data_IF_558674797044
#
_entry.id   IF_558674797044
#
_cell.length_a   1.000
_cell.length_b   1.000
_cell.length_c   1.000
_cell.angle_alpha   90.00
_cell.angle_beta   90.00
_cell.angle_gamma   90.00
#
_symmetry.space_group_name_H-M   'P 1'
#
loop_
_entity.id
_entity.type
_entity.pdbx_description
1 polymer ?
#
# COMPACT_ATOMS: atom_id res chain seq x y z
N UNK A 1 56.80 24.77 -58.20
CA UNK A 1 55.40 24.99 -57.11
C UNK A 1 54.08 24.26 -57.56
N UNK A 2 54.24 22.81 -58.02
CA UNK A 2 53.72 22.06 -58.72
C UNK A 2 52.82 20.84 -58.43
N UNK A 3 53.80 20.16 -57.66
CA UNK A 3 54.05 18.59 -57.07
C UNK A 3 53.12 18.53 -55.56
N UNK A 4 53.37 19.81 -54.76
CA UNK A 4 53.22 19.57 -53.68
C UNK A 4 51.93 19.96 -53.31
N UNK A 5 51.72 20.86 -54.07
CA UNK A 5 50.00 21.74 -53.64
C UNK A 5 48.89 20.96 -54.34
N UNK A 6 49.61 19.41 -55.47
CA UNK A 6 48.62 18.57 -55.78
C UNK A 6 48.43 17.59 -54.97
N UNK A 7 49.36 17.26 -54.12
CA UNK A 7 49.50 15.89 -53.02
C UNK A 7 48.62 16.58 -51.85
N UNK A 8 49.28 17.87 -51.37
CA UNK A 8 48.02 18.63 -50.78
C UNK A 8 46.35 18.67 -50.64
N UNK A 9 46.38 19.61 -52.29
CA UNK A 9 44.46 18.75 -52.22
C UNK A 9 43.82 17.73 -52.67
N UNK A 10 45.16 16.69 -53.10
CA UNK A 10 44.26 15.25 -53.06
C UNK A 10 44.10 15.10 -51.84
N UNK A 11 44.91 14.82 -50.87
CA UNK A 11 45.21 14.73 -49.33
C UNK A 11 43.63 15.22 -48.70
N UNK A 12 42.98 16.67 -49.16
CA UNK A 12 42.69 17.35 -48.41
C UNK A 12 40.73 17.20 -49.05
N UNK A 13 41.02 16.48 -50.34
CA UNK A 13 39.56 15.82 -50.93
C UNK A 13 39.67 14.23 -50.09
N UNK A 14 40.49 13.61 -50.23
CA UNK A 14 40.23 12.01 -49.53
C UNK A 14 39.53 12.57 -48.35
N UNK A 15 40.18 13.41 -47.45
CA UNK A 15 39.67 13.82 -45.77
C UNK A 15 38.53 14.20 -45.50
N UNK A 16 38.04 15.12 -47.16
CA UNK A 16 36.93 15.19 -46.98
C UNK A 16 35.42 14.13 -47.09
N UNK A 17 35.44 13.15 -48.05
CA UNK A 17 34.69 11.91 -48.08
C UNK A 17 34.75 10.90 -47.43
N UNK A 18 35.94 10.96 -46.08
CA UNK A 18 35.85 9.99 -44.99
C UNK A 18 34.97 11.08 -44.00
N UNK A 19 34.45 12.31 -44.05
CA UNK A 19 33.18 13.01 -42.68
C UNK A 19 32.03 13.07 -42.79
N UNK A 20 31.79 12.54 -44.78
CA UNK A 20 30.20 12.16 -45.23
C UNK A 20 30.04 11.15 -44.76
N UNK A 21 30.86 9.90 -44.40
CA UNK A 21 30.07 8.44 -44.70
C UNK A 21 30.29 8.45 -42.76
N UNK A 22 29.71 9.33 -42.21
CA UNK A 22 29.43 9.02 -40.68
C UNK A 22 27.82 8.22 -40.70
N UNK A 23 27.48 7.02 -39.96
CA UNK A 23 26.84 6.42 -39.93
C UNK A 23 25.57 7.52 -39.30
N UNK A 24 24.61 7.77 -40.31
CA UNK A 24 23.58 8.58 -39.98
C UNK A 24 22.47 7.70 -39.15
N UNK A 25 22.86 6.20 -39.28
CA UNK A 25 21.66 5.43 -38.45
C UNK A 25 21.92 5.45 -36.89
N UNK A 26 22.71 5.89 -36.27
CA UNK A 26 23.21 5.60 -34.96
C UNK A 26 22.59 6.81 -34.10
N UNK A 27 22.53 7.93 -34.74
CA UNK A 27 21.78 9.45 -34.20
C UNK A 27 20.34 9.83 -34.07
N UNK A 28 19.71 8.60 -34.90
CA UNK A 28 18.23 8.52 -35.02
C UNK A 28 18.06 7.59 -33.44
N UNK A 29 17.82 8.00 -32.60
CA UNK A 29 17.37 6.86 -31.16
C UNK A 29 15.66 6.47 -31.63
N UNK A 30 15.83 5.29 -32.19
CA UNK A 30 14.61 4.07 -32.08
C UNK A 30 14.06 4.23 -30.76
N UNK A 31 13.24 4.66 -30.66
CA UNK A 31 12.20 3.76 -29.48
C UNK A 31 12.47 2.73 -29.62
N UNK A 32 13.31 1.22 -28.64
CA UNK A 32 13.05 0.08 -28.57
C UNK A 32 11.90 -0.12 -27.81
N UNK A 33 10.45 0.31 -27.99
CA UNK A 33 9.33 0.00 -27.25
C UNK A 33 9.40 -1.38 -27.04
N UNK A 34 10.21 -2.39 -26.78
CA UNK A 34 9.60 -3.61 -26.20
C UNK A 34 8.21 -3.22 -25.09
N UNK A 35 7.43 -4.36 -25.47
CA UNK A 35 6.12 -4.11 -25.03
C UNK A 35 7.07 -4.59 -23.12
N UNK A 36 6.26 -4.05 -21.75
CA UNK A 36 7.36 -4.38 -20.79
C UNK A 36 6.43 -5.78 -20.96
N UNK A 37 7.65 -7.02 -20.46
CA UNK A 37 7.37 -8.27 -20.34
C UNK A 37 6.21 -8.30 -19.26
N UNK A 38 4.90 -9.12 -19.30
CA UNK A 38 4.33 -9.09 -18.45
C UNK A 38 4.96 -10.45 -17.90
N UNK A 39 5.46 -9.74 -16.17
CA UNK A 39 5.87 -10.30 -15.03
C UNK A 39 5.16 -11.36 -14.39
N UNK A 40 4.06 -10.75 -14.16
CA UNK A 40 2.61 -11.40 -13.85
C UNK A 40 2.23 -12.59 -14.02
N UNK A 41 3.37 -13.80 -14.06
CA UNK A 41 3.10 -15.06 -14.38
C UNK A 41 2.77 -15.72 -13.54
N UNK A 42 2.00 -17.71 -13.36
CA UNK A 42 2.10 -18.24 -12.07
C UNK A 42 3.41 -18.33 -11.54
N UNK A 43 4.52 -18.39 -12.56
CA UNK A 43 5.25 -18.64 -11.39
C UNK A 43 6.36 -17.46 -11.46
N UNK A 44 5.84 -16.41 -11.69
CA UNK A 44 6.33 -15.36 -10.76
C UNK A 44 5.67 -14.95 -9.03
N UNK A 45 4.46 -15.04 -9.20
CA UNK A 45 3.49 -15.72 -8.29
C UNK A 45 4.07 -16.32 -7.14
N UNK A 46 4.34 -17.40 -7.15
CA UNK A 46 4.38 -18.59 -7.08
C UNK A 46 6.42 -18.63 -6.68
N UNK A 47 7.43 -17.97 -7.47
CA UNK A 47 8.06 -17.31 -6.60
C UNK A 47 8.07 -16.44 -5.34
N UNK A 48 7.32 -15.68 -5.58
CA UNK A 48 6.75 -14.48 -4.36
C UNK A 48 6.43 -14.90 -3.26
N UNK A 49 5.56 -15.90 -3.33
CA UNK A 49 5.00 -17.10 -2.11
C UNK A 49 6.38 -18.05 -1.42
N UNK A 50 7.05 -18.13 -2.83
CA UNK A 50 8.06 -18.80 -1.77
C UNK A 50 9.33 -18.55 -0.94
N UNK A 51 9.54 -17.09 -1.63
CA UNK A 51 10.13 -16.07 -0.98
C UNK A 51 10.22 -15.60 0.38
N UNK A 52 8.80 -15.61 0.65
CA UNK A 52 7.96 -15.16 1.62
C UNK A 52 8.05 -16.08 3.06
N UNK A 53 7.70 -17.60 2.10
CA UNK A 53 7.96 -18.34 3.14
C UNK A 53 9.24 -19.16 3.54
N UNK A 54 9.92 -18.62 2.77
CA UNK A 54 11.52 -18.73 3.36
C UNK A 54 11.71 -17.80 4.79
N UNK A 55 13.24 -18.44 5.21
CA UNK A 55 13.62 -17.62 6.28
C UNK A 55 14.10 -16.43 5.24
N UNK A 56 13.66 -15.21 6.12
CA UNK A 56 13.81 -13.53 5.68
C UNK A 56 13.09 -13.20 6.40
N UNK A 57 13.84 -11.47 6.42
CA UNK A 57 13.74 -10.73 7.35
C UNK A 57 11.70 -9.95 7.08
N UNK A 58 10.80 -9.86 7.92
CA UNK A 58 9.65 -9.71 7.82
C UNK A 58 9.71 -8.00 7.71
N UNK A 59 9.01 -7.39 6.34
CA UNK A 59 8.48 -6.30 5.74
C UNK A 59 6.94 -6.59 6.09
N UNK A 60 6.66 -4.90 7.21
CA UNK A 60 5.49 -4.73 7.58
C UNK A 60 5.74 -3.04 7.34
N UNK A 61 3.63 -2.88 7.09
CA UNK A 61 3.63 -1.13 7.31
C UNK A 61 2.21 -1.48 7.84
N UNK A 62 2.01 0.01 7.47
CA UNK A 62 0.57 0.77 8.09
C UNK A 62 0.21 0.86 6.62
N UNK A 63 -0.93 0.59 5.84
CA UNK A 63 -1.51 1.20 5.06
C UNK A 63 -3.37 1.99 5.01
N UNK A 64 -3.16 3.12 4.71
CA UNK A 64 -4.29 3.92 4.74
C UNK A 64 -4.77 4.60 3.09
N UNK A 65 -6.19 4.70 3.26
CA UNK A 65 -6.66 5.01 1.86
C UNK A 65 -7.17 4.52 1.13
N UNK A 66 -7.14 3.00 1.26
CA UNK A 66 -7.49 2.15 0.75
C UNK A 66 -8.89 2.66 -0.57
N UNK A 67 -8.74 2.69 -1.44
CA UNK A 67 -10.09 2.46 -2.65
C UNK A 67 -10.47 1.11 -3.38
N UNK A 68 -9.10 0.91 -3.64
CA UNK A 68 -9.42 -0.84 -4.08
C UNK A 68 -9.55 -0.52 -5.78
N UNK A 69 -9.63 1.06 -6.32
CA UNK A 69 -9.88 1.09 -7.54
C UNK A 69 -9.67 2.82 -8.01
N UNK A 70 -9.67 2.84 -8.96
CA UNK A 70 -8.98 3.77 -10.11
C UNK A 70 -7.39 3.56 -10.63
N UNK A 71 -6.88 4.82 -11.16
CA UNK A 71 -5.41 4.67 -11.55
C UNK A 71 -4.37 4.89 -10.62
N UNK A 72 -4.51 5.55 -9.42
CA UNK A 72 -3.93 5.88 -8.33
C UNK A 72 -3.45 4.36 -7.74
N UNK A 73 -1.92 3.53 -8.02
CA UNK A 73 -1.53 2.63 -7.21
C UNK A 73 -1.25 2.77 -5.88
N UNK A 74 -1.06 4.21 -5.29
CA UNK A 74 -0.72 4.35 -4.02
C UNK A 74 -2.03 4.37 -2.86
N UNK A 75 -3.54 3.80 -3.47
CA UNK A 75 -4.70 3.79 -2.96
C UNK A 75 -5.29 2.37 -3.20
N UNK A 76 -4.46 1.40 -3.36
CA UNK A 76 -4.64 -0.12 -4.19
C UNK A 76 -3.41 -0.82 -3.33
N UNK A 77 -3.90 -2.29 -2.36
CA UNK A 77 -3.58 -3.15 -2.40
C UNK A 77 -2.20 -3.76 -3.09
N UNK A 78 -2.89 -3.78 -4.30
CA UNK A 78 -1.96 -4.91 -5.23
C UNK A 78 -0.79 -3.80 -5.68
N UNK A 79 -0.78 -2.11 -5.20
CA UNK A 79 0.32 -1.70 -5.54
C UNK A 79 1.76 -2.07 -4.51
N UNK A 80 1.38 -2.39 -3.78
CA UNK A 80 2.03 -2.38 -2.58
C UNK A 80 3.64 -3.09 -2.83
N UNK A 81 4.61 -3.15 -2.61
CA UNK A 81 6.16 -3.34 -3.01
C UNK A 81 5.78 -5.14 -2.67
N UNK A 82 6.50 -6.21 -3.94
CA UNK A 82 6.48 -7.26 -3.47
C UNK A 82 7.32 -8.31 -2.20
N UNK A 83 8.11 -7.29 -1.70
CA UNK A 83 8.96 -8.29 -0.89
C UNK A 83 7.46 -7.46 0.70
N UNK A 84 6.65 -6.77 0.70
CA UNK A 84 6.15 -6.89 1.40
C UNK A 84 5.30 -8.02 1.88
N UNK A 85 5.86 -8.77 3.53
CA UNK A 85 4.95 -9.64 3.99
C UNK A 85 3.54 -9.34 4.42
N UNK A 86 3.43 -8.39 4.97
CA UNK A 86 2.30 -8.30 6.01
C UNK A 86 1.91 -6.39 5.87
N UNK A 87 0.55 -6.06 5.61
CA UNK A 87 0.02 -4.86 5.39
C UNK A 87 -0.84 -4.41 6.43
N UNK A 88 -1.21 -3.81 7.82
CA UNK A 88 -2.24 -3.46 8.45
C UNK A 88 -3.10 -2.18 7.99
N UNK A 89 -3.72 -2.45 7.80
CA UNK A 89 -4.92 -1.71 7.03
C UNK A 89 -5.19 -0.70 7.89
N UNK A 90 -4.30 0.90 7.55
CA UNK A 90 -4.79 1.97 8.78
C UNK A 90 -5.97 2.38 8.42
N UNK A 91 -7.19 2.20 9.27
CA UNK A 91 -8.22 2.94 8.46
C UNK A 91 -8.44 3.78 9.51
N UNK A 92 -9.10 4.79 8.86
CA UNK A 92 -8.81 6.13 9.10
C UNK A 92 -11.06 6.25 9.47
N UNK A 93 -11.90 5.59 8.91
CA UNK A 93 -13.09 5.93 8.89
C UNK A 93 -13.70 5.25 10.44
N UNK A 94 -14.51 5.74 10.53
CA UNK A 94 -15.57 6.34 12.21
C UNK A 94 -16.34 4.60 12.53
N UNK A 95 -16.83 4.02 11.46
CA UNK A 95 -17.12 2.86 11.04
C UNK A 95 -16.63 1.34 10.50
N UNK A 96 -16.43 0.71 11.47
CA UNK A 96 -15.32 -0.20 11.61
C UNK A 96 -16.31 -1.70 11.18
N UNK A 97 -17.67 -1.36 10.52
CA UNK A 97 -18.71 -2.65 10.58
C UNK A 97 -19.14 -2.88 8.81
N UNK A 98 -18.60 -1.90 8.43
CA UNK A 98 -18.92 -2.18 6.78
C UNK A 98 -17.88 -2.97 5.87
N UNK A 99 -19.27 -3.36 4.87
CA UNK A 99 -18.42 -4.67 4.03
C UNK A 99 -17.28 -3.84 2.90
N UNK A 100 -16.43 -4.68 2.99
CA UNK A 100 -15.22 -4.18 1.91
C UNK A 100 -16.44 -4.38 0.49
N UNK A 101 -15.90 -3.09 -0.30
CA UNK A 101 -16.64 -2.91 -1.97
C UNK A 101 -16.18 -3.97 -2.81
N UNK A 102 -16.76 -4.26 -3.61
CA UNK A 102 -16.54 -5.14 -4.90
C UNK A 102 -15.11 -5.34 -4.80
N UNK A 103 -14.68 -3.46 -5.50
CA UNK A 103 -13.67 -3.19 -5.93
C UNK A 103 -12.40 -3.70 -5.17
N UNK A 104 -12.12 -3.11 -3.65
CA UNK A 104 -11.90 -3.83 -2.76
C UNK A 104 -11.78 -5.33 -2.32
N UNK A 105 -12.63 -5.60 -2.77
CA UNK A 105 -12.25 -7.54 -2.60
C UNK A 105 -11.30 -7.63 -3.61
N UNK A 106 -11.80 -7.33 -5.19
CA UNK A 106 -10.79 -7.99 -6.14
C UNK A 106 -9.26 -7.44 -6.06
N UNK A 107 -8.89 -6.31 -5.14
CA UNK A 107 -7.70 -5.67 -4.90
C UNK A 107 -7.33 -6.59 -4.04
N UNK A 108 -8.30 -6.74 -3.09
CA UNK A 108 -7.29 -7.91 -1.44
C UNK A 108 -6.86 -8.90 -2.69
N UNK A 109 -7.86 -9.76 -3.13
CA UNK A 109 -7.28 -10.60 -3.60
C UNK A 109 -5.80 -10.96 -4.41
N UNK A 110 -6.14 -9.59 -5.69
CA UNK A 110 -4.76 -9.40 -6.21
C UNK A 110 -3.56 -9.21 -5.81
N UNK A 111 -3.68 -8.93 -4.14
CA UNK A 111 -2.72 -8.51 -3.44
C UNK A 111 -1.85 -9.56 -2.37
N UNK A 112 -3.19 -10.52 -2.31
CA UNK A 112 -2.58 -11.94 -1.94
C UNK A 112 -2.01 -13.05 -2.74
N UNK A 113 -2.19 -12.68 -4.27
CA UNK A 113 -1.54 -13.51 -5.19
C UNK A 113 -0.02 -13.38 -4.75
N UNK A 114 0.24 -12.37 -4.48
CA UNK A 114 1.62 -12.38 -4.13
C UNK A 114 2.30 -13.07 -2.55
N UNK A 115 1.43 -13.32 -1.97
CA UNK A 115 1.25 -13.79 -0.78
C UNK A 115 1.35 -12.71 0.05
N UNK A 116 1.26 -11.58 0.32
CA UNK A 116 1.05 -10.59 0.76
C UNK A 116 -0.25 -10.82 2.05
N UNK A 117 -0.21 -10.91 2.98
CA UNK A 117 -0.96 -11.21 4.30
C UNK A 117 -1.35 -9.46 4.40
N UNK A 118 -3.05 -9.23 4.33
CA UNK A 118 -3.30 -8.10 4.84
C UNK A 118 -4.13 -7.83 6.50
N UNK A 119 -3.78 -7.60 7.09
CA UNK A 119 -4.41 -7.81 8.21
C UNK A 119 -5.11 -6.30 8.85
N UNK A 120 -6.36 -6.63 9.10
CA UNK A 120 -6.92 -5.12 9.69
C UNK A 120 -6.56 -4.86 11.00
N UNK A 121 -6.54 -3.63 11.10
CA UNK A 121 -6.27 -2.64 12.43
C UNK A 121 -7.57 -1.89 13.05
N UNK A 122 -7.58 -2.23 14.34
CA UNK A 122 -8.50 -2.05 15.26
C UNK A 122 -7.77 -0.85 15.91
N UNK A 123 -8.36 -0.04 17.24
CA UNK A 123 -8.19 0.78 18.01
C UNK A 123 -9.33 0.34 18.91
N UNK A 124 -8.85 -0.09 20.13
CA UNK A 124 -9.63 -0.35 21.10
C UNK A 124 -9.29 0.71 22.25
N UNK A 125 -10.28 1.58 22.52
CA UNK A 125 -10.14 3.18 23.38
C UNK A 125 -11.33 1.91 24.69
N UNK A 126 -12.32 1.34 24.35
CA UNK A 126 -13.18 0.98 25.28
C UNK A 126 -13.88 -0.20 24.86
N UNK A 127 -14.35 -0.98 26.25
CA UNK A 127 -15.00 -1.72 25.75
C UNK A 127 -16.84 -1.16 24.94
N UNK A 128 -17.46 -2.34 23.88
CA UNK A 128 -17.84 -1.39 22.57
C UNK A 128 -17.70 -0.64 21.90
N UNK A 129 -16.08 0.16 21.89
CA UNK A 129 -15.93 0.80 20.96
C UNK A 129 -15.89 0.67 19.55
N UNK A 130 -16.94 0.75 18.82
CA UNK A 130 -16.75 0.29 17.57
C UNK A 130 -17.96 -0.54 17.15
N UNK A 131 -17.80 -1.33 18.35
CA UNK A 131 -19.01 -2.38 18.16
C UNK A 131 -20.44 -2.00 18.55
N UNK A 132 -20.70 -0.99 19.86
CA UNK A 132 -22.06 -0.95 20.28
C UNK A 132 -22.82 -0.57 19.02
N UNK A 133 -24.02 -1.15 18.90
CA UNK A 133 -25.31 -0.74 18.23
C UNK A 133 -25.54 0.53 17.87
N UNK A 134 -25.60 1.19 16.42
CA UNK A 134 -25.67 2.45 16.16
C UNK A 134 -26.70 2.79 17.17
N UNK A 135 -28.19 1.93 17.14
CA UNK A 135 -29.48 2.96 17.96
C UNK A 135 -29.00 2.96 19.41
N UNK A 136 -27.69 2.76 19.82
CA UNK A 136 -27.58 3.08 21.43
C UNK A 136 -26.82 4.63 21.47
N UNK A 137 -26.32 4.63 20.41
CA UNK A 137 -25.54 6.17 20.06
C UNK A 137 -25.92 6.71 19.09
N UNK A 138 -27.45 6.94 18.29
CA UNK A 138 -28.20 7.39 17.31
C UNK A 138 -27.73 8.72 17.89
N UNK A 139 -27.56 9.81 17.19
CA UNK A 139 -27.75 11.38 17.26
C UNK A 139 -26.60 11.75 18.32
N UNK A 140 -25.64 10.88 18.70
CA UNK A 140 -24.83 11.67 19.60
C UNK A 140 -23.28 11.61 18.89
N UNK A 141 -22.24 12.27 19.21
CA UNK A 141 -21.50 12.65 18.91
C UNK A 141 -20.31 11.96 18.96
N UNK A 142 -19.36 11.20 18.32
CA UNK A 142 -18.47 10.30 18.71
C UNK A 142 -17.22 10.80 19.83
N UNK A 143 -17.33 10.24 21.14
CA UNK A 143 -16.27 11.07 22.11
C UNK A 143 -16.54 12.30 22.78
N UNK A 144 -17.84 12.09 22.99
CA UNK A 144 -18.82 12.88 23.83
C UNK A 144 -18.80 11.95 25.02
N UNK A 145 -18.75 12.59 26.24
CA UNK A 145 -19.51 12.12 27.83
C UNK A 145 -20.41 10.89 27.61
N UNK A 146 -21.72 12.03 26.83
CA UNK A 146 -23.06 11.28 26.32
C UNK A 146 -22.80 9.54 25.69
N UNK A 147 -21.85 10.22 24.46
CA UNK A 147 -21.63 8.80 23.84
C UNK A 147 -20.75 7.75 24.71
N UNK A 148 -20.00 8.39 25.49
CA UNK A 148 -19.04 7.38 26.17
C UNK A 148 -20.16 6.84 27.49
N UNK A 149 -21.02 7.51 28.14
CA UNK A 149 -21.87 7.39 28.72
C UNK A 149 -22.79 5.96 28.44
N UNK A 150 -24.15 6.38 27.00
CA UNK A 150 -24.59 5.51 26.68
C UNK A 150 -23.86 3.70 25.99
N UNK A 151 -22.29 3.90 25.50
CA UNK A 151 -21.99 2.84 25.46
C UNK A 151 -21.79 2.07 27.14
N UNK A 152 -21.08 2.69 27.95
CA UNK A 152 -21.10 2.15 29.30
C UNK A 152 -22.08 1.56 29.68
N UNK A 153 -23.14 2.42 29.75
CA UNK A 153 -24.25 1.61 30.02
C UNK A 153 -24.91 0.29 29.38
N UNK A 154 -24.74 0.62 28.20
CA UNK A 154 -25.15 -0.78 27.03
C UNK A 154 -24.02 -2.00 27.56
N UNK A 155 -22.86 -2.07 27.82
CA UNK A 155 -21.93 -2.79 27.85
C UNK A 155 -21.60 -3.31 28.96
N UNK A 156 -22.15 -2.16 29.99
CA UNK A 156 -22.66 -2.48 31.84
C UNK A 156 -20.78 -2.79 32.26
N UNK A 157 -20.30 -1.52 31.73
CA UNK A 157 -18.83 -1.13 32.30
C UNK A 157 -19.25 0.11 32.57
N UNK A 158 -18.50 0.78 34.05
CA UNK A 158 -18.45 2.24 34.34
C UNK A 158 -17.69 2.85 34.51
N UNK A 159 -17.53 4.29 34.65
CA UNK A 159 -16.57 5.41 34.78
C UNK A 159 -16.42 5.69 36.29
N UNK A 160 -15.79 5.68 37.21
CA UNK A 160 -16.01 5.85 38.88
C UNK A 160 -15.19 7.50 38.57
N UNK A 161 -16.05 8.96 38.74
CA UNK A 161 -15.43 9.85 38.31
C UNK A 161 -14.87 10.28 37.55
N UNK A 162 -13.89 10.83 37.20
CA UNK A 162 -13.66 12.11 36.23
C UNK A 162 -11.90 10.75 35.73
N UNK A 163 -11.89 9.15 36.52
CA UNK A 163 -10.55 8.58 35.59
C UNK A 163 -11.06 8.03 34.30
N UNK A 164 -10.16 7.38 33.45
CA UNK A 164 -10.26 6.33 32.87
C UNK A 164 -10.93 4.89 33.22
N UNK A 165 -10.58 4.80 34.49
CA UNK A 165 -10.82 3.12 34.70
C UNK A 165 -11.20 3.10 36.03
N UNK A 166 -12.67 2.37 36.06
CA UNK A 166 -13.28 1.59 37.53
C UNK A 166 -12.85 1.21 38.47
N UNK A 167 -12.29 1.82 39.50
CA UNK A 167 -11.36 1.17 40.45
C UNK A 167 -12.65 0.83 41.97
N UNK A 168 -13.76 0.50 41.42
CA UNK A 168 -14.32 0.32 42.66
C UNK A 168 -14.12 -0.68 42.72
N UNK A 169 -14.75 -1.25 44.14
CA UNK A 169 -14.31 -3.01 44.58
C UNK A 169 -15.33 -3.96 43.80
N UNK A 170 -16.17 -3.23 43.25
CA UNK A 170 -17.14 -4.31 42.48
C UNK A 170 -16.53 -4.56 40.86
N UNK A 171 -16.14 -3.76 40.03
CA UNK A 171 -14.80 -3.94 39.12
C UNK A 171 -14.11 -4.32 39.61
N UNK A 172 -12.87 -4.44 40.42
CA UNK A 172 -12.11 -5.22 40.98
C UNK A 172 -12.03 -6.41 41.00
N UNK A 173 -13.25 -7.13 41.97
CA UNK A 173 -14.05 -8.17 42.00
C UNK A 173 -14.40 -8.97 40.77
N UNK A 174 -14.90 -8.07 39.87
CA UNK A 174 -14.79 -8.48 38.18
C UNK A 174 -13.72 -9.12 37.73
N UNK A 175 -12.82 -8.23 37.84
CA UNK A 175 -11.36 -8.41 36.98
C UNK A 175 -10.61 -9.76 37.44
N UNK A 176 -10.65 -10.50 38.64
CA UNK A 176 -10.05 -11.59 38.50
C UNK A 176 -11.22 -12.57 38.88
N UNK A 177 -11.69 -13.56 38.15
CA UNK A 177 -11.83 -15.03 37.45
C UNK A 177 -11.64 -15.28 36.23
#
# INVERSE_FOLDING_TARGET
>A
MNNMNKIYNALLGAGSILLLAGCSEWLDPKPVYEEPENINTPEYYEALRAYKASDHTICFGWFSGWNGSGTDMQNQLRGVPDSMDLVSHWNPVETYVEPLSPAQVEDLKAVQQKGTKVLFCLFWKNLGFRFTPPEITEGMDPGTQEYDKAMADYWGWYRHGSGRYDNSPEAEAAVRK
#
